data_IF_920982238818
#
_entry.id   IF_920982238818
#
_cell.length_a   1.000
_cell.length_b   1.000
_cell.length_c   1.000
_cell.angle_alpha   90.00
_cell.angle_beta   90.00
_cell.angle_gamma   90.00
#
_symmetry.space_group_name_H-M   'P 1'
#
loop_
_entity.id
_entity.type
_entity.pdbx_description
1 polymer ?
#
# COMPACT_ATOMS: atom_id res chain seq x y z
N UNK A 1 23.18 -19.61 -0.48
CA UNK A 1 21.90 -19.46 -0.33
C UNK A 1 22.12 -17.87 -0.20
N UNK A 2 21.74 -17.14 -0.39
CA UNK A 2 21.88 -15.50 0.17
C UNK A 2 21.03 -14.88 1.33
N UNK A 3 22.02 -15.17 2.50
CA UNK A 3 21.11 -15.05 3.76
C UNK A 3 21.36 -13.64 3.84
N UNK A 4 20.33 -12.32 2.98
CA UNK A 4 20.05 -11.42 2.80
C UNK A 4 19.89 -11.21 4.79
N UNK A 5 20.96 -11.19 5.59
CA UNK A 5 20.57 -11.28 7.27
C UNK A 5 19.70 -9.87 7.92
N UNK A 6 18.90 -9.71 7.73
CA UNK A 6 17.89 -9.07 8.97
C UNK A 6 19.04 -7.27 9.16
N UNK A 7 20.21 -6.80 8.97
CA UNK A 7 21.33 -6.16 9.39
C UNK A 7 20.54 -4.46 9.33
N UNK A 8 18.65 -4.65 9.01
CA UNK A 8 18.42 -3.10 8.93
C UNK A 8 16.77 -3.42 8.98
N UNK A 9 16.23 -4.26 9.46
CA UNK A 9 14.93 -4.63 9.38
C UNK A 9 14.39 -4.70 11.26
N UNK A 10 13.91 -3.56 12.02
CA UNK A 10 13.25 -3.54 12.99
C UNK A 10 11.82 -3.57 13.31
N UNK A 11 10.91 -4.55 14.42
CA UNK A 11 10.09 -5.14 14.37
C UNK A 11 9.55 -4.61 15.55
N UNK A 12 8.30 -4.30 15.31
CA UNK A 12 7.93 -3.42 16.40
C UNK A 12 6.11 -3.13 16.46
N UNK A 13 5.40 -2.45 18.09
CA UNK A 13 3.74 -2.13 17.25
C UNK A 13 4.02 -0.57 18.22
N UNK A 14 3.30 -0.03 17.28
CA UNK A 14 2.39 1.08 17.53
C UNK A 14 1.46 0.77 18.39
N UNK A 15 1.51 1.40 19.84
CA UNK A 15 0.77 1.63 20.69
C UNK A 15 -0.10 2.88 20.82
N UNK A 16 -1.75 2.73 20.49
CA UNK A 16 -2.89 3.89 20.37
C UNK A 16 -4.30 3.18 21.34
N UNK A 17 -4.60 4.25 21.49
CA UNK A 17 -6.20 4.19 22.31
C UNK A 17 -6.91 2.92 22.14
N UNK A 18 -6.92 2.59 20.65
CA UNK A 18 -7.85 2.08 19.56
C UNK A 18 -7.14 0.49 19.64
N UNK A 19 -5.84 0.21 20.37
CA UNK A 19 -5.42 -0.79 19.69
C UNK A 19 -3.71 -1.16 19.63
N UNK A 20 -3.39 -1.91 19.80
CA UNK A 20 -1.58 -2.19 19.54
C UNK A 20 -1.40 -2.62 17.78
N UNK A 21 -0.42 -1.99 16.69
CA UNK A 21 -0.74 -2.43 16.07
C UNK A 21 0.70 -2.74 15.57
N UNK A 22 1.09 -4.26 14.75
CA UNK A 22 2.27 -4.16 14.91
C UNK A 22 3.16 -3.71 13.63
N UNK A 23 3.98 -3.18 13.63
CA UNK A 23 4.52 -3.05 12.14
C UNK A 23 6.02 -3.12 12.17
N UNK A 24 6.41 -3.17 10.79
CA UNK A 24 7.85 -3.33 10.62
C UNK A 24 8.61 -1.98 9.86
N UNK A 25 9.85 -1.80 10.40
CA UNK A 25 10.53 -0.61 9.90
C UNK A 25 11.83 -1.12 8.83
N UNK A 26 11.70 -1.03 7.79
CA UNK A 26 13.10 -1.36 6.31
C UNK A 26 13.74 -0.31 6.22
N UNK A 27 14.93 -0.58 7.01
CA UNK A 27 15.91 0.45 6.06
C UNK A 27 16.41 0.16 4.95
N UNK A 28 16.25 -0.62 4.08
CA UNK A 28 16.14 -0.96 2.72
C UNK A 28 15.28 0.12 2.08
N UNK A 29 14.59 0.42 2.86
CA UNK A 29 13.47 1.54 1.81
C UNK A 29 13.88 2.49 1.68
N UNK A 30 13.47 3.62 0.87
CA UNK A 30 13.87 5.31 0.15
C UNK A 30 13.67 6.10 1.78
N UNK A 31 14.05 6.88 1.98
CA UNK A 31 14.13 7.77 3.39
C UNK A 31 12.50 8.57 2.56
N UNK A 32 12.08 8.62 4.05
CA UNK A 32 10.82 9.29 3.86
C UNK A 32 10.72 11.05 3.58
N UNK A 33 10.13 11.48 3.57
CA UNK A 33 10.37 13.23 4.04
C UNK A 33 10.42 13.76 5.19
N UNK A 34 11.08 14.76 5.47
CA UNK A 34 11.59 15.28 6.68
C UNK A 34 10.66 14.97 7.71
N UNK A 35 10.75 14.47 8.85
CA UNK A 35 9.75 14.30 10.13
C UNK A 35 8.64 13.23 9.69
N UNK A 36 8.91 12.08 8.86
CA UNK A 36 8.37 11.18 8.10
C UNK A 36 9.15 10.13 8.06
N UNK A 37 8.16 8.74 8.50
CA UNK A 37 9.03 7.36 8.53
C UNK A 37 8.03 6.56 8.08
N UNK A 38 8.70 5.21 6.73
CA UNK A 38 7.78 4.04 5.99
C UNK A 38 7.77 3.10 7.14
N UNK A 39 6.41 2.71 7.60
CA UNK A 39 5.99 1.27 8.24
C UNK A 39 4.99 0.66 7.58
N UNK A 40 5.82 -0.88 7.57
CA UNK A 40 5.01 -1.81 6.90
C UNK A 40 3.55 -1.90 8.13
N UNK A 41 2.50 -1.80 7.80
CA UNK A 41 1.60 -1.98 8.73
C UNK A 41 0.99 -3.01 8.57
N UNK A 42 0.83 -4.35 9.78
CA UNK A 42 0.30 -5.94 9.29
C UNK A 42 -0.97 -5.83 9.21
N UNK A 43 -2.00 -4.65 9.73
CA UNK A 43 -3.30 -4.20 9.61
C UNK A 43 -4.24 -4.28 8.33
N UNK A 44 -2.98 -3.64 7.49
CA UNK A 44 -3.23 -2.71 6.43
C UNK A 44 -2.87 -3.61 5.12
N UNK A 45 -1.77 -4.42 5.49
CA UNK A 45 -0.59 -4.87 4.38
C UNK A 45 -0.30 -4.52 3.89
N UNK A 46 0.65 -3.39 4.38
CA UNK A 46 1.02 -2.07 3.25
C UNK A 46 1.91 -1.44 4.28
N UNK A 47 2.53 -0.85 2.90
CA UNK A 47 3.72 0.03 3.56
C UNK A 47 3.54 1.39 4.06
N UNK A 48 3.00 2.36 5.00
CA UNK A 48 2.46 3.49 5.07
C UNK A 48 3.52 4.56 5.67
N UNK A 49 3.18 6.00 5.28
CA UNK A 49 3.83 7.28 5.64
C UNK A 49 3.45 7.29 6.77
N UNK A 50 4.09 7.26 8.21
CA UNK A 50 3.64 7.48 9.41
C UNK A 50 4.44 9.07 9.62
N UNK A 51 3.91 9.67 10.59
CA UNK A 51 4.88 11.02 11.47
C UNK A 51 5.36 10.78 12.55
N UNK A 52 6.91 10.98 12.40
CA UNK A 52 7.73 10.29 12.99
C UNK A 52 7.66 10.88 14.40
N UNK A 53 7.04 11.89 14.32
CA UNK A 53 7.01 12.95 15.72
C UNK A 53 5.50 12.39 16.49
N UNK A 54 4.75 11.69 16.07
CA UNK A 54 3.69 11.13 16.70
C UNK A 54 3.97 10.11 16.75
N UNK A 55 4.56 9.06 16.45
CA UNK A 55 4.50 7.68 16.36
C UNK A 55 5.47 7.14 17.04
N UNK A 56 6.85 7.94 16.63
CA UNK A 56 8.11 7.42 17.55
C UNK A 56 8.33 7.17 19.17
N UNK A 57 7.25 8.47 19.86
CA UNK A 57 7.12 7.83 21.19
C UNK A 57 5.93 6.56 21.40
N UNK A 58 5.37 6.31 20.54
CA UNK A 58 4.25 5.25 20.56
C UNK A 58 4.85 3.99 20.17
N UNK A 59 6.32 3.93 19.69
CA UNK A 59 6.61 3.02 18.82
C UNK A 59 7.02 1.96 20.10
N UNK A 60 7.00 0.48 20.19
CA UNK A 60 7.46 -0.56 21.37
C UNK A 60 8.18 -1.66 20.56
N UNK A 61 9.28 -1.79 20.87
CA UNK A 61 9.96 -2.98 20.14
C UNK A 61 9.21 -3.99 20.66
N UNK A 62 9.49 -5.19 19.44
CA UNK A 62 8.42 -6.48 20.44
C UNK A 62 9.63 -7.15 20.81
N UNK A 63 9.49 -8.52 22.01
CA UNK A 63 10.28 -9.30 22.24
C UNK A 63 10.60 -10.27 21.09
N UNK A 64 11.89 -10.90 21.20
CA UNK A 64 12.39 -11.68 20.25
C UNK A 64 11.58 -12.75 19.58
N UNK A 65 10.51 -13.48 20.35
CA UNK A 65 9.55 -14.50 20.52
C UNK A 65 8.34 -14.01 19.46
N UNK A 66 8.24 -12.56 19.84
CA UNK A 66 7.36 -11.80 18.84
C UNK A 66 8.10 -11.63 17.51
N UNK A 67 8.93 -11.15 17.26
CA UNK A 67 9.63 -10.74 16.30
C UNK A 67 9.92 -11.96 15.24
N UNK A 68 10.03 -13.53 16.02
CA UNK A 68 9.99 -14.54 14.97
C UNK A 68 8.51 -14.92 14.32
N UNK A 69 7.72 -14.45 15.25
CA UNK A 69 6.26 -14.68 14.65
C UNK A 69 5.84 -14.08 14.06
N UNK A 70 5.95 -12.59 13.78
CA UNK A 70 5.80 -11.58 13.26
C UNK A 70 6.54 -12.02 11.59
N UNK A 71 7.37 -12.19 11.83
CA UNK A 71 8.81 -12.46 11.03
C UNK A 71 7.43 -13.92 9.98
N UNK A 72 7.42 -14.99 10.43
CA UNK A 72 7.24 -16.40 9.82
C UNK A 72 5.76 -16.14 9.21
N UNK A 73 5.16 -15.49 10.19
CA UNK A 73 3.61 -14.84 9.77
C UNK A 73 3.74 -13.89 8.13
N UNK A 74 4.55 -12.69 8.50
CA UNK A 74 4.15 -11.37 7.31
C UNK A 74 5.56 -11.15 6.48
N UNK A 75 6.25 -12.01 6.47
CA UNK A 75 7.43 -11.75 5.65
C UNK A 75 7.39 -11.91 4.16
N UNK A 76 6.28 -12.57 3.67
CA UNK A 76 5.79 -13.02 2.38
C UNK A 76 5.04 -11.35 2.43
N UNK A 77 4.14 -11.43 2.90
CA UNK A 77 3.76 -9.86 2.51
C UNK A 77 3.86 -8.75 2.49
N UNK A 78 4.89 -8.56 3.40
CA UNK A 78 5.68 -7.55 3.68
C UNK A 78 6.82 -7.36 2.33
N UNK A 79 7.72 -8.61 2.28
CA UNK A 79 8.64 -8.88 0.88
C UNK A 79 7.22 -8.25 -0.65
N UNK A 80 6.19 -8.58 -0.48
CA UNK A 80 5.29 -8.57 -1.54
C UNK A 80 5.10 -6.68 -1.61
N UNK A 81 4.80 -6.09 -0.22
CA UNK A 81 4.15 -4.68 -0.57
C UNK A 81 5.78 -3.71 -0.65
N UNK A 82 6.75 -4.03 -0.21
CA UNK A 82 7.98 -3.69 -0.56
C UNK A 82 8.15 -3.92 -1.59
N UNK A 83 8.17 -4.86 -2.70
CA UNK A 83 8.36 -4.76 -3.88
C UNK A 83 7.56 -4.18 -4.60
N UNK A 84 6.32 -3.76 -4.16
CA UNK A 84 5.33 -2.73 -5.18
C UNK A 84 5.97 -1.67 -4.72
N UNK A 85 6.44 -1.13 -3.11
CA UNK A 85 6.33 -0.28 -2.84
C UNK A 85 7.77 0.69 -3.89
N UNK A 86 9.08 -0.18 -3.87
CA UNK A 86 10.25 -0.14 -4.19
C UNK A 86 9.84 0.44 -5.95
N UNK A 87 9.01 -0.56 -6.41
CA UNK A 87 8.73 -0.16 -7.70
C UNK A 87 7.86 0.92 -7.91
N UNK A 88 6.73 1.54 -7.37
CA UNK A 88 6.08 2.79 -7.47
C UNK A 88 7.58 3.77 -7.08
N UNK A 89 8.40 3.96 -6.10
CA UNK A 89 8.94 5.19 -5.79
C UNK A 89 10.35 5.12 -6.75
N UNK A 90 10.42 3.98 -7.32
CA UNK A 90 11.51 4.22 -8.58
C UNK A 90 10.83 4.50 -10.00
N UNK A 91 9.78 4.27 -9.98
CA UNK A 91 9.27 4.82 -11.40
C UNK A 91 8.85 6.09 -11.62
N UNK A 92 8.56 6.99 -10.11
CA UNK A 92 8.51 8.45 -10.13
C UNK A 92 9.69 9.06 -10.87
N UNK A 93 10.92 8.71 -10.90
CA UNK A 93 11.96 9.41 -11.80
C UNK A 93 11.60 9.62 -13.26
N UNK A 94 10.83 8.48 -13.48
CA UNK A 94 10.64 8.60 -15.29
C UNK A 94 9.12 7.99 -15.24
N UNK A 95 8.22 8.56 -15.48
CA UNK A 95 7.16 8.44 -16.42
C UNK A 95 5.81 9.52 -16.05
N UNK A 96 5.09 10.37 -16.48
CA UNK A 96 4.17 11.00 -16.50
C UNK A 96 2.75 9.71 -16.51
N UNK A 97 1.73 10.00 -15.49
CA UNK A 97 0.47 9.53 -15.74
C UNK A 97 -0.01 8.71 -16.83
N UNK A 98 -0.82 7.52 -16.24
CA UNK A 98 -1.13 6.61 -17.29
C UNK A 98 -2.56 6.18 -15.97
N UNK A 99 -3.49 6.58 -15.35
CA UNK A 99 -4.40 6.23 -14.93
C UNK A 99 -5.52 5.28 -15.29
N UNK A 100 -5.38 3.86 -15.15
CA UNK A 100 -6.00 2.99 -15.51
C UNK A 100 -7.19 2.79 -14.99
N UNK A 101 -8.15 3.51 -14.89
CA UNK A 101 -9.31 3.56 -14.04
C UNK A 101 -10.15 2.53 -14.73
N UNK A 102 -10.40 1.16 -15.00
CA UNK A 102 -11.22 0.73 -14.74
C UNK A 102 -12.18 0.64 -14.89
N UNK A 103 -13.28 1.68 -14.68
CA UNK A 103 -14.71 1.80 -14.26
C UNK A 103 -15.44 0.67 -15.42
N UNK A 104 -16.03 -0.75 -14.95
CA UNK A 104 -16.94 -1.41 -15.25
C UNK A 104 -18.20 -0.36 -14.99
N UNK A 105 -19.50 0.01 -15.80
CA UNK A 105 -20.91 -0.57 -15.97
C UNK A 105 -21.46 0.76 -16.50
N UNK A 106 -22.30 -0.15 -18.03
CA UNK A 106 -23.93 0.38 -18.29
C UNK A 106 -23.78 1.36 -19.06
N UNK A 107 -23.88 1.45 -20.61
CA UNK A 107 -24.37 2.25 -21.60
C UNK A 107 -25.39 1.16 -22.40
N UNK A 108 -26.65 1.31 -21.96
CA UNK A 108 -27.66 0.57 -22.55
C UNK A 108 -27.36 1.01 -23.78
N UNK A 109 -27.60 0.05 -25.13
CA UNK A 109 -28.40 0.78 -26.53
C UNK A 109 -29.76 0.88 -26.51
N UNK A 110 -30.19 2.61 -26.47
CA UNK A 110 -30.88 2.95 -26.86
C UNK A 110 -31.39 2.76 -28.40
N UNK A 111 -32.27 1.43 -28.65
CA UNK A 111 -32.48 1.17 -30.16
C UNK A 111 -34.18 2.03 -30.11
N UNK A 112 -33.61 3.56 -29.94
CA UNK A 112 -34.67 4.26 -30.54
C UNK A 112 -35.47 4.15 -32.33
N UNK A 113 -36.20 2.83 -32.04
CA UNK A 113 -36.84 2.82 -33.58
C UNK A 113 -37.40 4.22 -34.04
N UNK A 114 -37.03 4.30 -35.49
CA UNK A 114 -37.45 5.10 -36.22
C UNK A 114 -38.13 4.93 -36.79
N UNK A 115 -39.82 4.58 -36.28
CA UNK A 115 -40.21 4.72 -36.99
C UNK A 115 -41.08 5.41 -38.11
N UNK A 116 -41.57 4.86 -39.07
CA UNK A 116 -41.87 4.92 -40.44
C UNK A 116 -43.30 5.90 -40.12
N UNK A 117 -43.21 6.67 -40.67
CA UNK A 117 -44.67 7.83 -41.14
C UNK A 117 -44.83 8.45 -42.34
N UNK A 118 -45.43 7.62 -43.29
CA UNK A 118 -45.83 7.38 -44.93
C UNK A 118 -47.37 8.28 -44.40
N UNK A 119 -47.54 9.58 -45.50
CA UNK A 119 -48.07 10.70 -45.52
C UNK A 119 -47.92 11.53 -46.00
N UNK A 120 -47.96 11.62 -47.30
CA UNK A 120 -48.68 12.11 -48.22
C UNK A 120 -49.24 13.87 -48.42
N UNK A 121 -49.32 13.96 -49.75
CA UNK A 121 -50.03 15.15 -50.36
C UNK A 121 -49.36 16.70 -50.08
N UNK A 122 -49.07 17.07 -51.71
CA UNK A 122 -49.51 18.33 -52.61
C UNK A 122 -48.46 17.81 -54.06
#
# INVERSE_FOLDING_TARGET
>A
MKNTEDQGTWYGQIQSSRGNITVIRDEQLPPANKGRMYLYNTDRDAIIEYDETIVAPKLIELSEEDKQQVKAKHTKAWEAARKQFVRAHTKTSTTTSSRKTESSLDLLPTDDDDSSDDDDDE
#
